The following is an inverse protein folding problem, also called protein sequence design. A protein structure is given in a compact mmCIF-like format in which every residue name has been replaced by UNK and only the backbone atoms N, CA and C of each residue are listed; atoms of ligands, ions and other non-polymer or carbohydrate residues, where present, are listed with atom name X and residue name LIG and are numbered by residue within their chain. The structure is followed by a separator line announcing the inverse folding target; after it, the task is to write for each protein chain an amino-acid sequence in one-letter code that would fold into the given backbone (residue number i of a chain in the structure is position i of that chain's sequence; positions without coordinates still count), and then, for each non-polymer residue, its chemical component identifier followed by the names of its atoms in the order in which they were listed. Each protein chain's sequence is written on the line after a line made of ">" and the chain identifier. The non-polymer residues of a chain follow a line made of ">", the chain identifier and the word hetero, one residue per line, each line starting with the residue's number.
data_IF_167818974145
#
_entry.id   IF_167818974145
#
_cell.length_a   1.000
_cell.length_b   1.000
_cell.length_c   1.000
_cell.angle_alpha   90.00
_cell.angle_beta   90.00
_cell.angle_gamma   90.00
#
_symmetry.space_group_name_H-M   'P 1'
#
loop_
_entity.id
_entity.type
_entity.pdbx_description
1 polymer ?
#
# COMPACT_ATOMS: atom_id res chain seq x y z
N UNK A 1 -20.27 -39.21 -44.90
CA UNK A 1 -18.80 -38.94 -44.49
C UNK A 1 -18.77 -37.33 -43.98
N UNK A 2 -17.92 -37.41 -43.34
CA UNK A 2 -16.97 -36.29 -43.49
C UNK A 2 -17.54 -34.80 -43.55
N UNK A 3 -17.18 -33.61 -42.36
CA UNK A 3 -16.53 -33.33 -41.53
C UNK A 3 -17.39 -32.61 -40.43
N UNK A 4 -17.11 -33.22 -39.07
CA UNK A 4 -16.77 -32.86 -37.89
C UNK A 4 -16.57 -31.42 -37.49
N UNK A 5 -17.07 -30.83 -36.86
CA UNK A 5 -16.63 -29.70 -35.75
C UNK A 5 -15.71 -29.18 -35.51
N UNK A 6 -15.64 -27.90 -36.18
CA UNK A 6 -14.53 -26.97 -36.72
C UNK A 6 -14.60 -26.35 -35.24
N UNK A 7 -13.79 -26.56 -34.15
CA UNK A 7 -12.78 -25.64 -33.48
C UNK A 7 -13.24 -24.32 -32.85
N UNK A 8 -14.33 -24.25 -31.71
CA UNK A 8 -14.02 -24.63 -30.55
C UNK A 8 -12.80 -23.80 -29.90
N UNK A 9 -12.89 -22.76 -29.22
CA UNK A 9 -11.63 -21.99 -28.72
C UNK A 9 -10.56 -21.55 -29.53
N UNK A 10 -10.87 -19.73 -29.74
CA UNK A 10 -9.97 -18.56 -29.65
C UNK A 10 -10.43 -17.28 -28.73
N UNK A 11 -10.90 -18.14 -27.29
CA UNK A 11 -11.06 -16.81 -26.49
C UNK A 11 -9.97 -17.50 -25.37
N UNK A 12 -8.96 -17.42 -25.30
CA UNK A 12 -7.61 -17.80 -24.52
C UNK A 12 -7.48 -16.18 -24.12
N UNK A 13 -7.89 -16.02 -22.71
CA UNK A 13 -7.09 -15.28 -21.71
C UNK A 13 -6.23 -14.05 -22.18
N UNK A 14 -7.15 -12.74 -21.84
CA UNK A 14 -7.14 -11.50 -21.85
C UNK A 14 -7.63 -11.46 -20.25
N UNK A 15 -6.82 -12.10 -19.73
CA UNK A 15 -7.21 -11.95 -17.85
C UNK A 15 -6.01 -10.65 -18.08
N UNK A 16 -6.59 -9.80 -17.67
CA UNK A 16 -5.51 -8.63 -17.03
C UNK A 16 -4.61 -9.58 -15.94
N UNK A 17 -3.51 -9.21 -16.05
CA UNK A 17 -2.53 -9.24 -14.61
C UNK A 17 -3.07 -8.42 -14.36
N UNK A 18 -4.61 -7.85 -13.60
CA UNK A 18 -4.00 -7.12 -12.46
C UNK A 18 -2.69 -7.52 -11.29
N UNK A 19 -1.44 -6.78 -11.29
CA UNK A 19 -0.46 -6.94 -10.77
C UNK A 19 -0.87 -6.92 -9.28
N UNK A 20 -0.81 -8.12 -8.74
CA UNK A 20 -1.33 -8.24 -7.40
C UNK A 20 -0.54 -7.45 -6.59
N UNK A 21 -0.93 -6.16 -5.84
CA UNK A 21 0.04 -5.27 -4.92
C UNK A 21 -0.25 -5.78 -3.64
N UNK A 22 0.77 -6.23 -2.74
CA UNK A 22 0.41 -7.08 -1.49
C UNK A 22 1.71 -5.92 -0.66
N UNK A 23 0.97 -5.44 0.58
CA UNK A 23 1.23 -4.52 1.74
C UNK A 23 1.69 -5.74 2.62
N UNK A 24 2.49 -6.04 3.82
CA UNK A 24 2.81 -6.91 4.57
C UNK A 24 4.08 -6.11 5.99
N UNK A 25 3.49 -6.01 7.03
CA UNK A 25 4.57 -5.84 7.94
C UNK A 25 5.29 -6.33 8.83
N UNK A 26 6.26 -6.18 9.63
CA UNK A 26 6.52 -6.96 11.05
C UNK A 26 7.28 -5.86 11.43
N UNK A 27 7.44 -6.70 12.95
CA UNK A 27 6.27 -7.12 13.57
C UNK A 27 5.01 -6.85 13.42
N UNK A 28 3.94 -8.45 13.48
CA UNK A 28 2.42 -8.00 13.43
C UNK A 28 1.92 -7.33 14.00
N UNK A 29 2.13 -7.38 15.59
CA UNK A 29 1.54 -6.39 16.51
C UNK A 29 2.66 -5.38 16.89
N UNK A 30 3.01 -4.73 16.32
CA UNK A 30 4.01 -3.85 16.64
C UNK A 30 4.10 -3.02 17.99
N UNK A 31 4.72 -3.04 19.07
CA UNK A 31 5.13 -2.47 20.28
C UNK A 31 5.28 -0.86 20.21
N UNK A 32 4.85 -0.19 20.68
CA UNK A 32 5.19 1.28 20.56
C UNK A 32 6.62 1.58 21.13
N UNK A 33 7.53 2.45 20.26
CA UNK A 33 9.22 2.64 19.89
C UNK A 33 9.70 1.57 19.57
N UNK A 34 8.83 0.36 19.24
CA UNK A 34 9.80 -0.93 18.19
C UNK A 34 10.11 -0.58 16.90
N UNK A 35 10.93 -1.15 15.90
CA UNK A 35 10.87 -0.67 14.60
C UNK A 35 9.93 -1.76 13.99
N UNK A 36 9.30 -1.33 13.18
CA UNK A 36 8.16 -1.83 11.94
C UNK A 36 8.84 -1.60 10.76
N UNK A 37 8.95 -2.87 10.18
CA UNK A 37 9.28 -2.87 8.78
C UNK A 37 8.27 -3.37 8.22
N UNK A 38 7.68 -2.51 6.82
CA UNK A 38 6.39 -2.27 5.67
C UNK A 38 7.52 -3.55 4.49
N UNK A 39 7.09 -4.27 4.12
CA UNK A 39 7.36 -4.81 2.49
C UNK A 39 5.97 -4.67 1.64
N UNK A 40 6.55 -3.84 0.37
CA UNK A 40 5.35 -3.87 -0.85
C UNK A 40 6.05 -4.64 -1.52
N UNK A 41 5.10 -5.64 -2.38
CA UNK A 41 5.17 -6.28 -3.37
C UNK A 41 4.62 -5.09 -4.92
N UNK A 42 5.06 -4.54 -5.35
CA UNK A 42 4.13 -3.78 -6.47
C UNK A 42 4.58 -4.40 -7.61
N UNK A 43 3.26 -3.74 -8.85
CA UNK A 43 3.88 -3.89 -10.02
C UNK A 43 4.48 -2.96 -10.32
N UNK A 44 5.22 -2.28 -9.98
CA UNK A 44 6.12 -2.04 -11.11
C UNK A 44 7.56 -1.55 -10.73
N UNK A 45 8.46 -1.34 -11.29
CA UNK A 45 10.12 -1.87 -11.13
C UNK A 45 10.70 -0.90 -10.08
N UNK A 46 12.62 -1.04 -10.18
CA UNK A 46 13.13 -0.59 -9.18
C UNK A 46 13.51 0.99 -9.87
N UNK A 47 13.13 1.05 -10.78
CA UNK A 47 12.92 2.56 -11.58
C UNK A 47 12.08 3.77 -10.25
N UNK A 48 11.12 3.27 -10.28
CA UNK A 48 10.60 4.31 -9.40
C UNK A 48 10.47 5.04 -7.89
N UNK A 49 10.11 5.75 -7.88
CA UNK A 49 10.50 6.45 -6.22
C UNK A 49 9.27 5.88 -5.47
N UNK A 50 9.62 4.85 -4.79
CA UNK A 50 8.79 4.44 -3.81
C UNK A 50 8.97 5.37 -2.46
N UNK A 51 7.70 5.73 -1.85
CA UNK A 51 8.01 6.19 -0.12
C UNK A 51 6.58 5.51 0.69
N UNK A 52 7.21 5.20 1.82
CA UNK A 52 6.58 4.75 2.47
C UNK A 52 6.23 6.51 3.45
N UNK A 53 4.70 6.71 3.72
CA UNK A 53 4.18 7.36 4.61
C UNK A 53 3.62 6.98 5.67
N UNK A 54 3.53 7.38 6.96
CA UNK A 54 3.38 7.21 8.23
C UNK A 54 2.69 8.74 8.79
N UNK A 55 1.41 8.43 9.60
CA UNK A 55 0.65 9.47 10.12
C UNK A 55 -0.02 9.19 11.74
N UNK A 56 0.31 10.09 12.30
CA UNK A 56 -0.32 10.33 13.78
C UNK A 56 -0.89 10.89 14.06
N UNK A 57 -2.42 11.15 13.51
CA UNK A 57 -3.21 12.32 13.63
C UNK A 57 -2.93 13.42 12.66
N UNK A 58 -2.32 14.64 12.53
CA UNK A 58 -1.77 15.16 11.27
C UNK A 58 -0.58 15.38 11.50
N UNK A 59 0.01 14.51 12.08
CA UNK A 59 1.89 14.55 11.73
C UNK A 59 1.95 13.35 10.47
N UNK A 60 2.56 13.56 9.50
CA UNK A 60 3.38 12.96 8.86
C UNK A 60 4.71 12.65 8.05
N UNK A 61 5.30 11.45 7.80
CA UNK A 61 6.25 11.28 7.88
C UNK A 61 6.57 10.76 6.72
N UNK A 62 7.75 10.77 6.02
CA UNK A 62 7.82 9.81 4.37
C UNK A 62 9.27 9.00 4.29
N UNK A 63 9.44 8.21 5.04
CA UNK A 63 11.00 7.61 4.75
C UNK A 63 10.61 7.25 3.14
N UNK A 64 12.02 6.72 2.50
CA UNK A 64 12.26 6.46 1.09
C UNK A 64 12.15 4.55 1.75
N UNK A 65 11.85 3.84 1.05
CA UNK A 65 11.71 2.48 0.88
C UNK A 65 12.83 2.33 -0.52
N UNK A 66 13.71 0.98 0.09
CA UNK A 66 14.75 0.50 -0.69
C UNK A 66 13.90 -0.25 -1.66
N UNK A 67 14.47 -0.98 -2.41
CA UNK A 67 14.01 -2.03 -3.36
C UNK A 67 15.29 -3.26 -3.25
N UNK A 68 14.46 -4.30 -2.55
CA UNK A 68 15.45 -5.60 -2.10
C UNK A 68 14.91 -6.80 -2.17
N UNK A 69 15.42 -7.71 -2.80
CA UNK A 69 14.96 -9.08 -3.04
C UNK A 69 13.41 -9.18 -3.78
N UNK A 70 13.05 -8.39 -4.88
CA UNK A 70 11.57 -8.24 -5.16
C UNK A 70 10.53 -7.42 -4.72
N UNK A 71 11.02 -6.98 -3.36
CA UNK A 71 10.04 -6.18 -2.68
C UNK A 71 10.64 -4.91 -2.27
N UNK A 72 9.89 -3.28 -2.19
CA UNK A 72 10.46 -2.23 -1.86
C UNK A 72 10.16 -2.64 0.21
N UNK A 73 11.28 -1.90 0.47
CA UNK A 73 11.75 -2.16 1.78
C UNK A 73 11.56 -0.59 2.99
N UNK A 74 10.56 -0.80 3.66
CA UNK A 74 10.81 0.41 4.69
C UNK A 74 10.79 0.46 6.10
N UNK A 75 11.31 1.34 6.76
CA UNK A 75 11.37 1.22 8.40
C UNK A 75 11.21 2.27 8.73
N UNK A 76 10.26 2.21 9.86
CA UNK A 76 10.47 3.42 11.07
C UNK A 76 9.84 3.06 12.75
N UNK A 77 10.36 3.99 13.32
CA UNK A 77 10.06 3.41 15.03
C UNK A 77 8.75 4.00 15.33
N UNK A 78 7.68 2.30 15.40
CA UNK A 78 6.36 2.77 16.00
C UNK A 78 5.85 3.87 16.95
N UNK A 79 5.25 5.40 16.76
CA UNK A 79 5.19 6.46 17.31
C UNK A 79 4.33 6.58 18.17
N UNK A 80 3.12 5.76 18.27
CA UNK A 80 1.66 5.30 18.46
C UNK A 80 1.28 3.59 18.72
N UNK A 81 -0.09 3.69 19.60
CA UNK A 81 -0.36 2.33 19.33
C UNK A 81 -0.94 1.86 17.68
N UNK A 82 -1.25 2.94 17.50
CA UNK A 82 -2.12 2.68 15.98
C UNK A 82 -1.26 4.20 14.98
N UNK A 83 -0.95 3.54 13.53
CA UNK A 83 -0.78 4.33 12.74
C UNK A 83 -1.01 3.81 11.23
N UNK A 84 -1.46 5.35 10.35
CA UNK A 84 -2.24 4.84 9.18
C UNK A 84 -0.83 5.06 8.51
N UNK A 85 -0.56 4.61 7.24
CA UNK A 85 0.13 4.11 6.30
C UNK A 85 -0.03 4.20 5.15
N UNK A 86 0.79 5.06 4.31
CA UNK A 86 0.40 4.84 2.54
C UNK A 86 1.54 4.64 1.74
N UNK A 87 1.56 3.69 0.64
CA UNK A 87 2.68 3.61 -0.12
C UNK A 87 2.04 4.69 -1.26
N UNK A 88 3.39 5.38 -1.45
CA UNK A 88 3.54 6.59 -2.19
C UNK A 88 4.64 5.80 -3.46
N UNK A 89 3.96 5.95 -4.98
CA UNK A 89 4.78 5.85 -6.32
C UNK A 89 4.86 7.06 -6.93
N UNK A 90 5.78 7.63 -7.16
CA UNK A 90 6.12 8.93 -7.61
C UNK A 90 5.73 10.04 -7.05
N UNK A 91 5.01 10.25 -5.56
CA UNK A 91 4.02 11.06 -5.45
C UNK A 91 2.37 10.62 -5.16
N UNK A 92 2.24 9.58 -5.80
CA UNK A 92 0.50 9.12 -5.93
C UNK A 92 0.50 7.97 -5.27
N UNK A 93 -0.53 7.87 -4.28
CA UNK A 93 -0.84 6.84 -3.45
C UNK A 93 -1.26 6.09 -4.17
N UNK A 94 -0.87 4.67 -4.10
CA UNK A 94 -1.44 3.30 -4.16
C UNK A 94 -1.89 2.42 -3.38
N UNK A 95 -1.71 2.61 -2.44
CA UNK A 95 -2.02 1.74 -1.30
C UNK A 95 -2.43 2.63 0.50
N UNK A 96 -3.61 2.07 0.65
CA UNK A 96 -3.39 2.38 2.19
C UNK A 96 -3.96 1.54 3.48
N UNK A 97 -3.72 1.51 4.76
CA UNK A 97 -3.78 0.90 5.52
C UNK A 97 -3.39 1.60 6.70
N UNK A 98 -3.95 0.87 7.68
CA UNK A 98 -3.37 1.15 9.34
C UNK A 98 -2.83 -0.19 10.09
N UNK A 99 -1.48 0.15 11.08
CA UNK A 99 -0.81 -0.92 11.59
C UNK A 99 -1.13 -0.53 12.74
N UNK A 100 -1.89 -1.28 13.50
CA UNK A 100 -2.48 -2.01 15.17
C UNK A 100 -1.16 -2.38 15.91
N UNK A 101 -1.03 -1.63 16.96
CA UNK A 101 0.16 -2.17 17.71
C UNK A 101 -0.16 -2.96 19.04
N UNK A 102 0.67 -3.51 19.60
CA UNK A 102 0.07 -4.51 20.67
C UNK A 102 -0.31 -3.96 21.65
N UNK A 103 -1.70 -4.51 22.19
CA UNK A 103 -2.03 -3.68 23.11
C UNK A 103 -3.64 -3.12 22.61
N UNK A 104 -3.65 -2.73 21.69
CA UNK A 104 -5.16 -2.52 21.05
C UNK A 104 -5.91 -3.46 20.28
N UNK A 105 -6.85 -4.89 21.38
CA UNK A 105 -7.98 -5.53 20.82
C UNK A 105 -7.29 -6.94 19.73
N UNK A 106 -7.78 -7.50 20.08
CA UNK A 106 -7.71 -9.09 19.42
C UNK A 106 -8.39 -8.76 18.17
N UNK A 107 -7.96 -8.51 16.96
CA UNK A 107 -8.66 -8.59 15.41
C UNK A 107 -7.66 -8.96 14.57
N UNK A 108 -7.36 -10.12 13.63
CA UNK A 108 -6.45 -11.11 13.22
C UNK A 108 -6.23 -9.69 11.82
N UNK A 109 -5.37 -9.08 11.09
CA UNK A 109 -5.44 -7.83 10.19
C UNK A 109 -5.62 -7.86 9.33
N UNK A 110 -5.95 -9.21 8.95
CA UNK A 110 -6.81 -8.97 7.41
C UNK A 110 -7.99 -9.22 6.84
N UNK A 111 -8.68 -7.95 7.25
CA UNK A 111 -10.10 -7.74 7.04
C UNK A 111 -10.02 -5.86 6.50
N UNK A 112 -10.18 -6.18 4.82
CA UNK A 112 -11.08 -5.19 3.88
C UNK A 112 -10.17 -3.91 3.81
N UNK A 113 -9.92 -3.95 2.55
CA UNK A 113 -9.66 -2.59 1.90
C UNK A 113 -10.63 -1.47 1.63
N UNK A 114 -10.55 -0.76 2.37
CA UNK A 114 -11.88 0.31 1.93
C UNK A 114 -11.14 1.26 1.42
N UNK A 115 -11.26 1.26 -0.25
CA UNK A 115 -10.73 2.17 -1.11
C UNK A 115 -11.46 3.61 -0.63
N UNK A 116 -10.52 4.26 0.53
CA UNK A 116 -11.08 5.92 0.90
C UNK A 116 -10.89 6.86 -0.86
N UNK A 117 -11.79 7.31 -1.14
CA UNK A 117 -11.80 8.20 -1.88
C UNK A 117 -11.27 9.68 -1.50
N UNK A 118 -9.89 9.80 -2.07
CA UNK A 118 -9.50 11.56 -2.23
C UNK A 118 -9.79 12.37 -1.14
N UNK A 119 -9.70 12.42 0.17
CA UNK A 119 -9.51 14.08 0.61
C UNK A 119 -8.20 14.91 -0.24
N UNK A 120 -8.48 15.39 -1.46
CA UNK A 120 -7.73 16.90 -1.85
C UNK A 120 -8.54 17.92 -1.76
N UNK A 121 -8.30 18.44 -1.01
CA UNK A 121 -9.49 19.64 -0.54
C UNK A 121 -9.13 20.52 0.41
N UNK A 122 -8.13 20.66 0.89
CA UNK A 122 -7.93 21.84 2.23
C UNK A 122 -6.95 22.70 1.55
N UNK A 123 -5.59 22.90 0.48
CA UNK A 123 -4.44 23.54 0.17
C UNK A 123 -4.81 24.43 -0.69
N UNK A 124 -6.03 25.00 -1.23
CA UNK A 124 -5.94 25.68 -2.73
C UNK A 124 -7.05 26.89 -2.18
N UNK A 125 -7.44 27.15 -1.25
CA UNK A 125 -8.78 28.43 -1.38
C UNK A 125 -7.96 29.60 -0.15
N UNK A 126 -7.04 29.24 -0.14
CA UNK A 126 -6.46 30.51 0.91
C UNK A 126 -5.68 31.24 0.18
N UNK A 127 -5.79 31.57 -1.30
CA UNK A 127 -4.77 32.03 -2.02
C UNK A 127 -5.21 32.41 -3.78
N UNK A 128 -6.25 33.29 -3.04
CA UNK A 128 -7.02 34.25 -3.98
C UNK A 128 -8.26 35.36 -3.11
N UNK A 129 -8.20 36.63 -2.97
CA UNK A 129 -7.50 37.31 -3.84
C UNK A 129 -7.28 38.67 -2.89
N UNK A 130 -6.33 39.38 -2.53
CA UNK A 130 -6.53 40.47 -2.26
C UNK A 130 -5.99 41.31 -3.38
#
# INVERSE_FOLDING_TARGET
>A
MKYLAALGIFALVLLPYASAMTVEWHPEHPKKGSVVTVYATLGVNESHNVKLEYCVGTACFYPSMKYENGKWVGNFTMPAESVDITILVDGEPVWNGTITGEGKGNTPSFEIVAIIPAFIATLLIWKRKN
#
